data_IF_074551856591
#
_entry.id   IF_074551856591
#
_cell.length_a   1.000
_cell.length_b   1.000
_cell.length_c   1.000
_cell.angle_alpha   90.00
_cell.angle_beta   90.00
_cell.angle_gamma   90.00
#
_symmetry.space_group_name_H-M   'P 1'
#
loop_
_entity.id
_entity.type
_entity.pdbx_description
1 polymer ?
#
# COMPACT_ATOMS: atom_id res chain seq x y z
N UNK A 1 0.65 -12.71 -6.38
CA UNK A 1 0.44 -13.77 -6.14
C UNK A 1 0.57 -14.36 -4.03
N UNK A 2 0.20 -15.53 -4.32
CA UNK A 2 0.06 -16.06 -2.57
C UNK A 2 1.00 -17.18 -2.05
N UNK A 3 1.71 -16.81 -1.16
CA UNK A 3 2.84 -18.15 -0.12
C UNK A 3 2.21 -18.79 0.55
N UNK A 4 2.21 -19.60 0.27
CA UNK A 4 1.43 -20.49 1.97
C UNK A 4 2.16 -21.77 2.10
N UNK A 5 3.25 -21.13 3.42
CA UNK A 5 4.54 -22.05 3.54
C UNK A 5 4.17 -23.21 5.07
N UNK A 6 4.81 -23.92 5.78
CA UNK A 6 4.70 -24.74 6.82
C UNK A 6 5.04 -26.15 6.80
N UNK A 7 5.50 -26.80 7.69
CA UNK A 7 5.74 -28.14 7.99
C UNK A 7 4.45 -29.22 6.84
N UNK A 8 5.22 -30.61 6.61
CA UNK A 8 4.46 -31.84 6.26
C UNK A 8 3.01 -31.86 6.96
N UNK A 9 1.97 -32.34 5.98
CA UNK A 9 1.06 -32.49 7.11
C UNK A 9 0.15 -31.63 8.09
N UNK A 10 0.64 -30.20 7.92
CA UNK A 10 -0.14 -29.07 8.92
C UNK A 10 -1.19 -28.45 8.20
N UNK A 11 -2.16 -29.38 7.23
CA UNK A 11 -3.09 -28.87 6.69
C UNK A 11 -3.07 -27.71 5.79
N UNK A 12 -2.05 -27.63 5.43
CA UNK A 12 -2.50 -26.20 4.14
C UNK A 12 -2.90 -25.82 2.86
N UNK A 13 -3.20 -27.28 2.67
CA UNK A 13 -3.72 -27.21 1.55
C UNK A 13 -5.82 -27.13 1.57
N UNK A 14 -6.18 -27.64 3.09
CA UNK A 14 -7.35 -27.56 3.27
C UNK A 14 -7.81 -26.00 3.86
N UNK A 15 -6.49 -25.78 4.99
CA UNK A 15 -6.69 -24.06 4.90
C UNK A 15 -6.80 -23.21 3.77
N UNK A 16 -6.36 -23.13 2.58
CA UNK A 16 -6.57 -22.66 1.36
C UNK A 16 -7.79 -22.51 0.81
N UNK A 17 -7.86 -24.09 1.23
CA UNK A 17 -9.83 -24.24 -0.01
C UNK A 17 -10.21 -23.36 1.39
N UNK A 18 -10.39 -23.26 2.55
CA UNK A 18 -11.14 -22.89 3.11
C UNK A 18 -11.43 -21.70 2.77
N UNK A 19 -10.48 -21.07 3.37
CA UNK A 19 -9.99 -19.22 3.11
C UNK A 19 -10.19 -18.62 1.65
N UNK A 20 -9.56 -19.29 0.64
CA UNK A 20 -10.29 -18.56 -0.69
C UNK A 20 -11.27 -19.56 -1.38
N UNK A 21 -12.05 -20.31 -1.02
CA UNK A 21 -13.01 -20.86 -1.45
C UNK A 21 -12.95 -21.96 -2.83
N UNK A 22 -11.57 -22.42 -3.03
CA UNK A 22 -11.21 -23.10 -4.23
C UNK A 22 -11.83 -24.89 -3.83
N UNK A 23 -12.23 -24.75 -4.80
CA UNK A 23 -12.26 -26.27 -5.57
C UNK A 23 -11.17 -27.21 -5.74
N UNK A 24 -10.98 -28.33 -5.37
CA UNK A 24 -10.50 -29.54 -5.93
C UNK A 24 -9.84 -29.22 -6.98
N UNK A 25 -10.77 -29.38 -7.87
CA UNK A 25 -10.47 -29.34 -9.15
C UNK A 25 -9.70 -28.52 -9.92
N UNK A 26 -9.55 -27.03 -9.23
CA UNK A 26 -8.52 -25.82 -9.38
C UNK A 26 -7.17 -26.36 -8.83
N UNK A 27 -7.20 -27.11 -7.99
CA UNK A 27 -5.70 -26.91 -7.17
C UNK A 27 -4.83 -28.33 -8.01
N UNK A 28 -3.52 -28.13 -8.54
CA UNK A 28 -2.82 -29.02 -8.99
C UNK A 28 -1.98 -29.50 -7.93
N UNK A 29 -2.40 -30.97 -7.72
CA UNK A 29 -1.70 -31.39 -6.37
C UNK A 29 -1.00 -33.17 -7.87
N UNK A 30 0.36 -32.45 -7.82
CA UNK A 30 1.27 -33.46 -8.77
C UNK A 30 2.54 -33.13 -8.82
N UNK A 31 3.39 -33.46 -9.86
CA UNK A 31 4.65 -33.48 -10.01
C UNK A 31 5.14 -32.55 -10.96
N UNK A 32 6.26 -32.48 -11.13
CA UNK A 32 6.56 -32.14 -12.24
C UNK A 32 6.91 -32.83 -13.73
N UNK A 33 6.15 -32.24 -14.90
CA UNK A 33 5.94 -30.65 -15.34
C UNK A 33 4.66 -30.60 -14.29
N UNK A 34 4.13 -29.48 -14.31
CA UNK A 34 3.01 -28.66 -14.29
C UNK A 34 2.28 -28.69 -15.55
N UNK A 35 0.61 -29.53 -15.70
CA UNK A 35 0.35 -29.13 -17.18
C UNK A 35 -0.56 -27.97 -17.32
N UNK A 36 -0.73 -27.67 -18.62
CA UNK A 36 -1.46 -26.48 -18.56
C UNK A 36 -2.70 -26.52 -18.54
N UNK A 37 -3.71 -25.97 -17.83
CA UNK A 37 -4.84 -26.12 -17.38
C UNK A 37 -5.54 -24.37 -15.98
N UNK A 38 -6.87 -24.48 -16.45
CA UNK A 38 -7.10 -23.41 -15.60
C UNK A 38 -7.14 -23.53 -13.48
N UNK A 39 -5.86 -23.66 -13.54
CA UNK A 39 -5.31 -23.59 -12.17
C UNK A 39 -5.54 -22.14 -11.55
N UNK A 40 -6.17 -22.48 -10.15
CA UNK A 40 -6.14 -21.50 -9.38
C UNK A 40 -4.84 -21.18 -7.93
N UNK A 41 -4.36 -22.71 -7.81
CA UNK A 41 -3.42 -22.92 -6.46
C UNK A 41 -2.49 -24.62 -7.06
N UNK A 42 -1.05 -23.81 -6.59
CA UNK A 42 -0.16 -25.17 -7.18
C UNK A 42 0.27 -25.58 -5.67
N UNK A 43 -0.09 -26.79 -5.49
CA UNK A 43 0.15 -27.70 -4.28
C UNK A 43 0.95 -28.31 -3.98
N UNK A 44 2.05 -28.39 -3.38
CA UNK A 44 3.47 -29.21 -3.31
C UNK A 44 4.62 -28.45 -3.57
N UNK A 45 4.45 -27.54 -4.25
CA UNK A 45 6.15 -26.67 -5.10
C UNK A 45 7.81 -27.38 -4.80
N UNK A 46 7.47 -27.89 -3.52
CA UNK A 46 9.03 -28.22 -3.33
C UNK A 46 9.07 -29.58 -3.33
N UNK A 47 7.79 -30.72 -3.94
CA UNK A 47 8.34 -31.38 -4.47
C UNK A 47 8.30 -31.61 -5.94
N UNK A 48 8.03 -30.16 -6.87
CA UNK A 48 7.92 -30.05 -8.61
C UNK A 48 9.40 -29.65 -8.63
N UNK A 49 10.08 -28.90 -7.66
CA UNK A 49 11.71 -28.48 -7.49
C UNK A 49 12.45 -29.70 -7.12
N UNK A 50 12.13 -30.37 -6.48
CA UNK A 50 13.21 -32.10 -6.24
C UNK A 50 12.79 -32.99 -7.37
N UNK A 51 11.46 -32.86 -8.35
CA UNK A 51 11.77 -33.70 -8.97
C UNK A 51 12.30 -32.65 -10.69
N UNK A 52 12.57 -31.89 -10.38
CA UNK A 52 13.24 -30.86 -11.60
C UNK A 52 14.52 -31.14 -11.06
N UNK A 53 15.10 -30.79 -10.23
CA UNK A 53 16.31 -31.45 -9.89
C UNK A 53 16.99 -32.91 -10.19
N UNK A 54 16.23 -33.89 -9.95
CA UNK A 54 16.04 -34.95 -10.48
C UNK A 54 16.16 -35.15 -11.93
N UNK A 55 15.30 -34.78 -12.86
CA UNK A 55 15.33 -35.21 -14.19
C UNK A 55 16.37 -34.54 -14.95
N UNK A 56 17.66 -34.09 -14.77
CA UNK A 56 18.60 -33.40 -15.11
C UNK A 56 18.06 -32.85 -16.45
N UNK A 57 16.83 -32.21 -17.04
CA UNK A 57 16.55 -31.37 -17.51
C UNK A 57 17.62 -29.84 -17.48
N UNK A 58 17.49 -29.55 -16.41
CA UNK A 58 17.98 -28.54 -16.42
C UNK A 58 19.71 -28.78 -15.39
N UNK A 59 21.04 -27.78 -15.78
CA UNK A 59 21.95 -28.58 -15.18
C UNK A 59 22.66 -27.97 -14.48
N UNK A 60 21.29 -28.51 -13.33
CA UNK A 60 21.25 -27.82 -12.04
C UNK A 60 21.34 -26.52 -11.11
N UNK A 61 20.75 -25.41 -12.25
CA UNK A 61 20.92 -24.41 -12.01
C UNK A 61 19.59 -24.26 -10.99
N UNK A 62 19.59 -23.51 -9.85
CA UNK A 62 18.47 -23.07 -9.00
C UNK A 62 17.53 -21.85 -9.72
N UNK A 63 18.44 -21.07 -10.61
CA UNK A 63 17.92 -19.98 -11.23
C UNK A 63 16.76 -20.57 -12.91
N UNK A 64 17.06 -21.80 -13.43
CA UNK A 64 16.36 -22.21 -14.29
C UNK A 64 15.25 -22.77 -13.56
N UNK A 65 14.92 -23.21 -12.76
CA UNK A 65 13.83 -23.97 -11.90
C UNK A 65 13.05 -22.42 -11.26
N UNK A 66 13.59 -21.98 -10.63
CA UNK A 66 13.02 -20.26 -10.23
C UNK A 66 12.42 -20.08 -11.45
N UNK A 67 12.70 -20.11 -12.70
CA UNK A 67 12.37 -19.10 -14.16
C UNK A 67 11.47 -19.95 -14.31
N UNK A 68 11.44 -21.42 -14.44
CA UNK A 68 10.14 -22.20 -14.70
C UNK A 68 8.88 -21.75 -13.78
N UNK A 69 9.07 -21.56 -12.20
CA UNK A 69 8.03 -21.58 -10.99
C UNK A 69 7.28 -19.80 -11.44
N UNK A 70 8.27 -19.13 -11.71
CA UNK A 70 7.80 -17.71 -12.45
C UNK A 70 7.05 -17.59 -13.50
N UNK A 71 7.67 -18.51 -14.37
CA UNK A 71 6.30 -18.77 -15.64
C UNK A 71 4.89 -19.37 -15.55
N UNK A 72 5.05 -20.14 -14.47
CA UNK A 72 3.89 -20.94 -14.34
C UNK A 72 2.96 -19.58 -13.38
N UNK A 73 3.54 -18.56 -12.39
CA UNK A 73 3.11 -17.69 -11.72
C UNK A 73 2.74 -16.97 -12.34
N UNK A 74 3.16 -16.14 -13.94
CA UNK A 74 3.02 -14.83 -14.78
C UNK A 74 1.43 -15.56 -15.67
N UNK A 75 1.60 -16.94 -15.92
CA UNK A 75 0.51 -17.71 -16.68
C UNK A 75 -0.82 -17.20 -16.14
N UNK A 76 -1.14 -17.29 -14.40
CA UNK A 76 -2.52 -17.45 -13.63
C UNK A 76 -2.13 -16.47 -12.59
N UNK A 77 -3.09 -15.11 -13.10
CA UNK A 77 -3.38 -14.21 -12.30
C UNK A 77 -3.61 -14.68 -10.65
N UNK A 78 -3.19 -13.58 -9.29
CA UNK A 78 -3.43 -14.11 -8.12
C UNK A 78 -3.11 -15.62 -7.92
N UNK A 79 -2.59 -16.47 -8.17
CA UNK A 79 -2.25 -17.74 -8.20
C UNK A 79 -1.84 -17.90 -6.60
N UNK A 80 -2.15 -19.22 -5.88
CA UNK A 80 -1.84 -19.68 -4.47
C UNK A 80 -0.79 -21.22 -4.97
N UNK A 81 0.42 -20.54 -4.60
CA UNK A 81 1.41 -21.71 -3.96
C UNK A 81 1.51 -22.05 -2.46
N UNK A 82 1.90 -23.60 -2.82
CA UNK A 82 1.76 -23.97 -1.34
C UNK A 82 3.04 -24.52 -1.37
N UNK A 83 3.43 -25.09 -0.77
CA UNK A 83 5.13 -25.82 -0.06
C UNK A 83 5.21 -26.06 1.32
N UNK A 84 6.17 -26.75 1.65
CA UNK A 84 6.71 -26.97 2.55
C UNK A 84 7.81 -26.44 2.51
N UNK A 85 8.05 -25.95 4.25
CA UNK A 85 9.44 -25.31 5.00
C UNK A 85 10.07 -26.94 4.91
N UNK A 86 11.06 -26.73 3.89
CA UNK A 86 11.89 -27.92 3.83
C UNK A 86 13.49 -27.87 4.10
N UNK A 87 13.50 -26.62 4.37
CA UNK A 87 14.90 -25.96 4.84
C UNK A 87 14.92 -26.15 6.19
N UNK A 88 14.29 -26.12 7.47
CA UNK A 88 14.10 -26.56 8.65
C UNK A 88 14.65 -27.66 8.93
N UNK A 89 15.26 -27.64 10.32
CA UNK A 89 15.47 -29.20 10.66
C UNK A 89 16.83 -29.62 10.70
N UNK A 90 16.99 -30.86 10.79
CA UNK A 90 18.40 -31.54 10.57
C UNK A 90 18.85 -32.07 8.93
N UNK A 91 19.88 -31.41 9.06
CA UNK A 91 20.69 -31.50 7.75
C UNK A 91 21.08 -32.58 7.26
N UNK A 92 19.98 -33.20 5.88
CA UNK A 92 20.50 -34.62 5.70
C UNK A 92 22.03 -34.87 5.42
N UNK A 93 22.23 -36.36 5.62
CA UNK A 93 23.39 -36.47 5.10
C UNK A 93 23.81 -37.19 3.72
N UNK A 94 23.13 -37.51 3.22
CA UNK A 94 22.71 -37.75 1.59
C UNK A 94 22.88 -36.51 0.92
N UNK A 95 23.85 -36.16 0.03
CA UNK A 95 24.54 -34.99 -0.88
C UNK A 95 23.29 -33.93 -1.28
N UNK A 96 22.82 -35.34 -2.53
CA UNK A 96 21.28 -34.95 -3.12
C UNK A 96 20.23 -34.39 -2.29
N UNK A 97 19.62 -34.70 -0.82
CA UNK A 97 18.77 -34.06 0.23
C UNK A 97 19.22 -32.89 0.31
N UNK A 98 20.56 -32.74 0.56
CA UNK A 98 20.94 -31.48 1.11
C UNK A 98 20.96 -30.24 -0.28
N UNK A 99 21.23 -30.60 -1.35
CA UNK A 99 21.32 -29.36 -2.35
C UNK A 99 19.93 -29.44 -2.89
N UNK A 100 18.93 -30.39 -2.76
CA UNK A 100 17.49 -30.23 -2.31
C UNK A 100 16.73 -29.25 -1.85
N UNK A 101 17.08 -29.28 -0.64
CA UNK A 101 16.41 -28.44 0.58
C UNK A 101 17.13 -27.52 0.02
N UNK A 102 18.38 -26.94 0.21
CA UNK A 102 18.75 -25.52 -0.30
C UNK A 102 17.83 -25.16 -1.15
N UNK A 103 18.43 -25.41 -2.46
CA UNK A 103 17.54 -24.99 -3.60
C UNK A 103 15.94 -24.62 -3.58
N UNK A 104 15.16 -25.62 -2.90
CA UNK A 104 14.11 -25.22 -2.31
C UNK A 104 13.61 -23.93 -1.34
N UNK A 105 14.72 -23.90 -0.41
CA UNK A 105 14.57 -23.04 0.26
C UNK A 105 14.78 -21.78 -0.46
N UNK A 106 15.84 -21.20 -0.98
CA UNK A 106 16.51 -20.59 -1.84
C UNK A 106 15.45 -19.77 -2.50
N UNK A 107 14.42 -20.81 -3.27
CA UNK A 107 13.29 -20.50 -4.37
C UNK A 107 12.59 -20.14 -3.64
N UNK A 108 11.86 -20.35 -2.45
CA UNK A 108 10.89 -19.43 -1.12
C UNK A 108 11.27 -18.17 -1.01
N UNK A 109 12.87 -18.21 -0.43
CA UNK A 109 13.12 -16.99 -0.69
C UNK A 109 12.73 -15.34 -1.77
N UNK A 110 13.01 -16.54 -2.81
CA UNK A 110 12.47 -15.12 -3.61
C UNK A 110 11.12 -14.83 -4.04
N UNK A 111 10.44 -16.21 -3.95
CA UNK A 111 9.05 -16.59 -4.11
C UNK A 111 8.53 -15.07 -2.68
N UNK A 112 9.01 -15.57 -1.83
CA UNK A 112 8.30 -14.94 -0.46
C UNK A 112 8.60 -13.26 -1.10
N UNK A 113 9.58 -12.88 -1.31
CA UNK A 113 10.00 -11.31 -2.00
C UNK A 113 8.75 -10.74 -2.49
N UNK A 114 8.12 -11.45 -3.68
CA UNK A 114 7.53 -11.37 -5.30
C UNK A 114 6.10 -11.34 -4.27
N UNK A 115 5.85 -12.39 -3.61
CA UNK A 115 4.83 -12.47 -3.16
C UNK A 115 3.81 -10.75 -2.77
N UNK A 116 2.56 -11.44 -2.87
CA UNK A 116 1.70 -10.21 -1.83
C UNK A 116 1.33 -10.66 -0.76
N UNK A 117 1.08 -11.96 -0.48
CA UNK A 117 0.92 -12.37 0.75
C UNK A 117 1.79 -13.67 1.15
N UNK A 118 2.38 -13.72 2.19
CA UNK A 118 2.95 -15.34 2.73
C UNK A 118 2.29 -15.45 3.88
N UNK A 119 1.62 -16.93 4.20
CA UNK A 119 1.17 -17.21 5.24
C UNK A 119 2.13 -18.31 5.80
N UNK A 120 2.26 -18.87 7.23
CA UNK A 120 2.80 -20.11 7.65
C UNK A 120 1.73 -20.52 8.39
N UNK A 121 1.10 -21.80 7.82
CA UNK A 121 0.30 -22.93 8.59
C UNK A 121 1.24 -23.69 9.37
N UNK A 122 0.15 -23.83 10.60
CA UNK A 122 0.79 -24.93 11.71
C UNK A 122 -0.57 -25.19 12.59
N UNK A 123 -0.52 -26.78 12.50
CA UNK A 123 -1.80 -26.82 12.83
C UNK A 123 -3.19 -27.04 12.17
N UNK A 124 -3.32 -26.69 11.02
CA UNK A 124 -4.34 -26.18 10.15
C UNK A 124 -4.83 -24.90 10.15
N UNK A 125 -3.74 -23.80 10.98
CA UNK A 125 -4.36 -22.08 11.65
C UNK A 125 -2.86 -21.49 10.99
N UNK A 126 -3.49 -20.62 10.06
CA UNK A 126 -2.56 -19.50 9.79
C UNK A 126 -1.80 -18.66 9.92
N UNK A 127 -0.98 -18.08 10.21
CA UNK A 127 0.19 -17.20 10.31
C UNK A 127 0.30 -16.19 9.59
N UNK A 128 -0.24 -14.87 9.27
CA UNK A 128 0.99 -13.82 7.96
C UNK A 128 1.85 -13.53 8.56
N UNK A 129 2.90 -13.66 7.66
CA UNK A 129 4.40 -13.54 7.25
C UNK A 129 3.97 -11.99 6.90
N UNK A 130 4.10 -11.89 6.08
CA UNK A 130 3.74 -10.46 5.21
C UNK A 130 2.69 -10.67 4.29
N UNK A 131 2.52 -9.09 4.30
CA UNK A 131 1.03 -9.12 3.29
C UNK A 131 1.09 -7.89 2.83
N UNK A 132 0.72 -7.30 1.78
CA UNK A 132 0.93 -6.25 0.75
C UNK A 132 -0.40 -5.88 0.71
N UNK A 133 -0.78 -3.93 1.07
CA UNK A 133 -2.27 -3.60 1.10
C UNK A 133 -1.93 -2.40 0.10
N UNK A 134 -2.93 -1.88 -0.26
CA UNK A 134 -2.61 -0.25 -0.96
C UNK A 134 -3.36 0.71 -0.11
N UNK A 135 -2.66 2.04 -0.38
CA UNK A 135 -3.11 3.62 0.13
C UNK A 135 -3.48 4.18 -1.13
N UNK A 136 -4.58 4.71 -1.21
CA UNK A 136 -4.58 5.42 -2.29
C UNK A 136 -4.91 7.19 -1.17
N UNK A 137 -3.72 7.84 -1.45
CA UNK A 137 -3.52 9.12 -0.50
C UNK A 137 -4.20 10.02 -1.53
N UNK A 138 -5.31 10.81 -1.53
CA UNK A 138 -6.03 11.64 -2.06
C UNK A 138 -6.74 13.18 -1.31
N UNK A 139 -6.02 13.87 -2.16
CA UNK A 139 -6.30 15.59 -1.89
C UNK A 139 -7.61 15.60 -2.00
N UNK A 140 -8.95 16.40 -0.76
CA UNK A 140 -9.59 16.80 -1.12
C UNK A 140 -9.87 17.63 -2.42
N UNK A 141 -10.75 17.69 -2.97
CA UNK A 141 -11.36 18.67 -4.06
C UNK A 141 -11.28 20.03 -4.01
N UNK A 142 -11.36 20.85 -4.63
CA UNK A 142 -11.04 22.35 -4.79
C UNK A 142 -12.18 23.38 -4.13
N UNK A 143 -11.86 24.07 -3.14
CA UNK A 143 -12.64 25.22 -2.33
C UNK A 143 -12.80 26.93 -2.68
N UNK A 144 -13.52 27.66 -2.40
CA UNK A 144 -12.98 28.88 -2.68
C UNK A 144 -12.16 29.35 -2.33
N UNK A 145 -11.24 28.99 -1.57
CA UNK A 145 -10.42 29.70 -0.79
C UNK A 145 -8.93 29.22 -1.45
N UNK A 146 -9.21 27.99 -1.84
CA UNK A 146 -8.11 27.33 -2.91
C UNK A 146 -8.08 28.09 -4.46
N UNK A 147 -9.21 28.36 -5.33
CA UNK A 147 -9.43 28.98 -6.21
C UNK A 147 -8.48 30.35 -6.32
N UNK A 148 -9.03 30.87 -5.22
CA UNK A 148 -8.39 32.52 -5.12
C UNK A 148 -6.63 32.25 -4.10
N UNK A 149 -5.89 31.07 -4.01
CA UNK A 149 -5.07 31.09 -3.86
C UNK A 149 -4.67 31.62 -2.15
N UNK A 150 -5.40 31.41 -1.16
CA UNK A 150 -5.68 31.46 0.35
C UNK A 150 -5.32 30.48 0.83
N UNK A 151 -4.63 30.73 2.41
CA UNK A 151 -4.47 29.72 3.01
C UNK A 151 -5.51 29.13 3.67
N UNK A 152 -5.78 27.65 3.59
CA UNK A 152 -6.94 27.39 4.17
C UNK A 152 -6.13 26.11 4.82
N UNK A 153 -6.37 26.19 6.37
CA UNK A 153 -5.55 25.03 7.23
C UNK A 153 -7.17 24.83 7.96
N UNK A 154 -7.22 25.51 9.07
CA UNK A 154 -8.17 24.97 9.86
C UNK A 154 -9.69 25.35 9.77
N UNK A 155 -9.78 26.57 8.47
CA UNK A 155 -10.65 26.96 7.98
C UNK A 155 -11.34 25.99 7.18
N UNK A 156 -12.93 25.54 8.28
CA UNK A 156 -13.56 24.57 7.42
C UNK A 156 -14.26 24.99 6.51
N UNK A 157 -13.86 25.23 5.35
CA UNK A 157 -14.81 25.59 4.22
C UNK A 157 -15.43 24.09 3.18
N UNK A 158 -16.37 23.86 3.19
CA UNK A 158 -16.84 23.14 1.79
C UNK A 158 -16.09 23.30 0.54
N UNK A 159 -16.18 22.16 -0.62
CA UNK A 159 -16.52 22.47 -1.77
C UNK A 159 -16.53 23.29 -2.56
N UNK A 160 -15.97 24.11 -3.98
CA UNK A 160 -16.72 24.93 -4.57
C UNK A 160 -17.14 23.74 -5.21
N UNK A 161 -18.36 24.52 -6.21
CA UNK A 161 -19.30 23.69 -7.72
C UNK A 161 -18.16 23.18 -8.28
N UNK A 162 -16.99 23.92 -8.74
CA UNK A 162 -15.99 23.26 -9.85
C UNK A 162 -15.31 22.54 -9.40
N UNK A 163 -15.47 22.16 -7.88
CA UNK A 163 -14.49 21.28 -7.07
C UNK A 163 -15.39 20.12 -7.21
N UNK A 164 -16.37 20.19 -6.69
CA UNK A 164 -17.42 18.72 -6.78
C UNK A 164 -17.32 18.42 -8.17
N UNK A 165 -18.01 19.23 -8.93
CA UNK A 165 -17.30 18.18 -10.91
C UNK A 165 -16.62 18.08 -11.44
N UNK A 166 -15.46 18.42 -10.95
CA UNK A 166 -13.41 18.09 -11.06
C UNK A 166 -13.98 16.22 -10.61
N UNK A 167 -14.11 16.39 -9.17
CA UNK A 167 -14.31 15.05 -8.43
C UNK A 167 -15.24 13.98 -9.04
N UNK A 168 -16.66 14.88 -9.70
CA UNK A 168 -17.55 13.40 -10.01
C UNK A 168 -17.09 13.21 -11.70
N UNK A 169 -16.59 13.89 -12.48
CA UNK A 169 -15.83 13.84 -13.93
C UNK A 169 -14.30 12.86 -13.61
N UNK A 170 -13.57 13.04 -12.51
CA UNK A 170 -12.39 11.97 -12.37
C UNK A 170 -13.10 10.69 -11.92
N UNK A 171 -14.29 11.06 -10.96
CA UNK A 171 -14.18 9.94 -10.35
C UNK A 171 -15.17 8.59 -12.03
N UNK A 172 -15.76 9.08 -12.51
CA UNK A 172 -15.88 8.34 -14.31
C UNK A 172 -15.43 7.90 -14.98
N UNK A 173 -14.27 8.72 -14.92
CA UNK A 173 -12.77 7.96 -15.45
C UNK A 173 -12.14 7.01 -14.60
N UNK A 174 -12.45 6.65 -13.88
CA UNK A 174 -11.95 5.59 -12.94
C UNK A 174 -10.31 5.74 -12.34
N UNK A 175 -9.84 6.83 -12.05
CA UNK A 175 -8.78 7.39 -12.03
C UNK A 175 -8.68 7.03 -10.37
N UNK A 176 -9.24 6.93 -9.27
CA UNK A 176 -9.22 6.32 -7.92
C UNK A 176 -9.50 5.10 -7.66
N UNK A 177 -9.73 4.32 -8.68
CA UNK A 177 -9.80 3.07 -8.37
C UNK A 177 -8.92 1.82 -9.25
N UNK A 178 -7.73 2.23 -9.90
CA UNK A 178 -6.59 1.38 -10.44
C UNK A 178 -5.57 1.22 -10.26
N UNK A 179 -4.50 0.09 -10.48
CA UNK A 179 -3.22 -0.24 -10.74
C UNK A 179 -2.90 -0.77 -12.01
N UNK A 180 -1.59 -0.89 -12.41
CA UNK A 180 -0.76 -1.34 -13.19
C UNK A 180 -1.89 -2.62 -13.76
N UNK A 181 -2.33 -3.71 -12.69
CA UNK A 181 -3.23 -5.00 -13.68
C UNK A 181 -4.56 -4.70 -13.47
N UNK A 182 -5.03 -3.79 -13.71
CA UNK A 182 -6.35 -3.51 -13.72
C UNK A 182 -7.10 -2.71 -12.28
N UNK A 183 -8.46 -3.18 -12.38
CA UNK A 183 -9.10 -2.39 -11.34
C UNK A 183 -8.65 -2.91 -9.72
N UNK A 184 -8.78 -1.88 -9.06
CA UNK A 184 -8.44 -2.29 -7.38
C UNK A 184 -9.81 -0.91 -6.95
N UNK A 185 -10.42 -2.34 -6.21
CA UNK A 185 -11.48 -1.56 -5.52
C UNK A 185 -11.34 -1.25 -3.93
N UNK A 186 -11.66 0.57 -3.90
CA UNK A 186 -11.61 0.53 -2.53
C UNK A 186 -12.26 -0.37 -1.39
N UNK A 187 -11.73 -0.33 -0.80
CA UNK A 187 -12.32 -1.48 0.89
C UNK A 187 -12.90 -0.44 1.71
N UNK A 188 -12.13 0.33 2.22
CA UNK A 188 -12.28 1.36 3.58
C UNK A 188 -12.29 2.88 3.45
N UNK A 189 -12.46 3.80 3.77
CA UNK A 189 -12.28 5.09 3.54
C UNK A 189 -11.58 5.55 5.39
N UNK A 190 -10.75 6.43 4.80
CA UNK A 190 -9.90 7.43 5.89
C UNK A 190 -10.49 8.99 5.59
N UNK A 191 -10.27 9.62 6.56
CA UNK A 191 -10.83 11.12 5.99
C UNK A 191 -10.12 11.80 7.49
N UNK A 192 -9.86 13.24 6.73
CA UNK A 192 -9.73 14.12 8.00
C UNK A 192 -10.84 14.76 8.22
N UNK A 193 -11.09 15.57 9.48
CA UNK A 193 -12.65 15.95 10.36
C UNK A 193 -13.31 16.98 9.05
N UNK A 194 -12.17 17.25 8.72
CA UNK A 194 -12.58 18.43 7.74
C UNK A 194 -13.26 18.95 6.69
N UNK A 195 -14.50 19.62 6.51
CA UNK A 195 -15.96 19.56 5.30
C UNK A 195 -15.36 19.11 4.39
N UNK A 196 -14.41 19.82 3.60
CA UNK A 196 -14.14 19.64 2.50
C UNK A 196 -13.41 18.14 1.65
N UNK A 197 -13.17 17.13 2.86
CA UNK A 197 -12.45 16.09 2.93
C UNK A 197 -13.26 15.45 3.00
N UNK A 198 -14.14 15.20 4.08
CA UNK A 198 -15.53 14.10 4.35
C UNK A 198 -16.61 14.59 3.14
N UNK A 199 -16.77 15.43 2.25
CA UNK A 199 -17.45 15.79 1.17
C UNK A 199 -17.00 15.09 0.07
N UNK A 200 -15.47 15.44 -0.26
CA UNK A 200 -14.16 14.32 -1.00
C UNK A 200 -14.57 12.87 -0.88
N UNK A 201 -14.97 12.48 0.10
CA UNK A 201 -14.85 11.07 0.59
C UNK A 201 -16.27 10.41 0.55
N UNK A 202 -17.04 11.38 0.55
CA UNK A 202 -19.02 10.78 -0.08
C UNK A 202 -19.00 10.97 -1.43
N UNK A 203 -18.24 12.02 -2.00
CA UNK A 203 -18.56 11.61 -3.28
C UNK A 203 -17.77 10.79 -4.36
N UNK A 204 -16.52 10.65 -3.60
CA UNK A 204 -15.58 9.45 -4.50
C UNK A 204 -16.65 7.99 -4.09
N UNK A 205 -17.06 7.68 -3.04
CA UNK A 205 -16.81 6.56 -1.92
C UNK A 205 -18.31 6.65 -1.06
N UNK A 206 -19.68 6.38 -2.02
CA UNK A 206 -20.79 7.04 -1.30
C UNK A 206 -21.34 5.33 -0.31
N UNK A 207 -20.84 4.62 -0.86
CA UNK A 207 -21.33 3.64 0.24
C UNK A 207 -20.49 3.49 1.41
N UNK A 208 -19.21 3.38 1.72
CA UNK A 208 -18.13 3.62 2.73
C UNK A 208 -18.36 4.27 3.52
N UNK A 209 -18.65 4.07 5.05
CA UNK A 209 -18.83 5.04 6.20
C UNK A 209 -17.22 5.34 6.14
N UNK A 210 -16.65 6.54 6.16
CA UNK A 210 -15.08 6.91 6.24
C UNK A 210 -14.88 6.80 8.08
N UNK A 211 -13.70 6.29 8.41
CA UNK A 211 -12.97 6.99 9.66
C UNK A 211 -12.43 8.11 9.78
N UNK A 212 -12.96 8.43 10.53
CA UNK A 212 -11.96 10.45 10.57
C UNK A 212 -11.31 10.21 11.91
N UNK A 213 -9.78 10.54 11.14
CA UNK A 213 -8.96 10.98 11.99
C UNK A 213 -8.42 12.53 12.37
N UNK A 214 -8.74 12.43 13.21
CA UNK A 214 -9.01 14.13 14.32
C UNK A 214 -6.99 14.60 13.09
N UNK A 215 -6.14 14.02 13.54
CA UNK A 215 -4.70 14.10 13.52
C UNK A 215 -4.03 13.87 11.87
N UNK A 216 -5.53 13.76 11.35
CA UNK A 216 -5.14 14.72 9.65
C UNK A 216 -5.60 15.72 8.99
N UNK A 217 -6.16 16.76 10.08
CA UNK A 217 -6.60 18.38 9.94
C UNK A 217 -5.05 19.19 9.46
N UNK A 218 -5.58 19.76 8.09
CA UNK A 218 -4.54 20.50 7.32
C UNK A 218 -4.22 21.61 8.38
N UNK A 219 -3.01 21.91 7.67
CA UNK A 219 -2.00 22.63 9.40
C UNK A 219 -2.44 24.03 9.47
N UNK A 220 -2.33 24.35 10.67
CA UNK A 220 -2.85 25.23 10.88
C UNK A 220 -2.06 27.08 10.56
N UNK A 221 -2.11 27.72 9.61
CA UNK A 221 -1.86 28.32 9.25
C UNK A 221 -1.85 29.68 9.93
N UNK A 222 -2.66 29.67 10.77
CA UNK A 222 -2.36 30.96 12.22
C UNK A 222 -3.02 32.08 11.37
N UNK A 223 -2.04 33.37 11.59
CA UNK A 223 -2.50 34.77 11.36
C UNK A 223 -2.63 34.55 9.48
N UNK A 224 -2.05 33.47 8.93
CA UNK A 224 -2.50 34.03 7.41
C UNK A 224 -3.32 32.83 7.16
N UNK A 225 -4.08 32.35 7.74
CA UNK A 225 -5.44 32.08 7.70
C UNK A 225 -6.52 32.60 6.82
N UNK A 226 -7.24 32.03 5.94
CA UNK A 226 -8.05 32.89 4.96
C UNK A 226 -7.45 33.97 3.61
N UNK A 227 -6.20 34.17 4.35
CA UNK A 227 -5.81 35.50 3.36
C UNK A 227 -4.80 35.01 2.02
N UNK A 228 -4.80 35.46 0.69
CA UNK A 228 -3.62 35.20 0.11
C UNK A 228 -2.79 35.60 -0.09
N UNK A 229 -1.73 35.94 -0.81
CA UNK A 229 -0.31 36.67 -1.04
C UNK A 229 -0.93 37.62 -1.12
N UNK A 230 -1.54 38.48 -1.96
CA UNK A 230 -1.57 40.29 -1.86
C UNK A 230 -1.82 40.39 -0.66
N UNK A 231 -2.97 39.97 0.34
CA UNK A 231 -3.55 40.57 1.28
C UNK A 231 -2.82 40.53 2.58
N UNK A 232 -1.83 39.33 2.42
CA UNK A 232 -0.61 39.28 3.19
C UNK A 232 0.48 40.43 3.27
N UNK A 233 0.83 40.69 1.81
CA UNK A 233 1.88 41.70 1.72
C UNK A 233 1.31 42.98 1.90
N UNK A 234 -0.01 43.63 1.82
CA UNK A 234 -0.59 44.40 1.78
C UNK A 234 -0.85 45.07 3.09
N UNK A 235 -1.50 44.11 4.48
CA UNK A 235 -1.07 44.33 5.41
C UNK A 235 0.31 44.59 6.39
N UNK A 236 0.32 45.68 7.22
CA UNK A 236 1.45 46.12 7.53
C UNK A 236 2.04 45.36 8.71
N UNK A 237 1.26 44.58 8.97
CA UNK A 237 1.71 43.73 10.03
C UNK A 237 1.64 42.08 10.19
N UNK A 238 1.18 42.23 9.14
CA UNK A 238 1.60 40.55 8.78
C UNK A 238 2.66 40.37 7.27
N UNK A 239 2.68 41.40 6.62
CA UNK A 239 3.43 41.67 6.02
C UNK A 239 5.36 41.83 5.76
N UNK A 240 5.65 41.83 7.44
CA UNK A 240 7.11 41.43 7.86
C UNK A 240 7.00 40.15 8.15
N UNK A 241 5.92 39.18 8.91
CA UNK A 241 6.12 37.86 9.03
C UNK A 241 5.99 36.92 8.46
N UNK A 242 5.16 37.65 6.86
CA UNK A 242 4.95 36.50 5.85
C UNK A 242 6.50 36.63 4.73
N UNK A 243 7.08 37.86 4.90
CA UNK A 243 8.61 37.73 4.45
C UNK A 243 9.76 36.88 5.20
N UNK A 244 9.67 36.57 5.98
CA UNK A 244 10.56 36.11 7.37
C UNK A 244 10.31 34.45 6.94
N UNK A 245 8.61 34.39 6.84
CA UNK A 245 8.45 32.64 6.61
C UNK A 245 8.85 32.33 4.87
N UNK A 246 8.89 33.68 4.20
CA UNK A 246 9.36 33.03 2.75
C UNK A 246 10.88 33.12 2.66
N UNK A 247 11.49 33.84 3.33
CA UNK A 247 12.95 33.92 3.62
C UNK A 247 13.29 32.53 4.41
N UNK A 248 12.63 32.28 5.21
CA UNK A 248 12.76 30.95 5.69
C UNK A 248 12.49 29.15 4.91
N UNK A 249 12.00 29.74 3.65
CA UNK A 249 11.93 28.50 2.81
C UNK A 249 10.71 27.80 2.63
N UNK A 250 9.60 28.76 3.58
CA UNK A 250 8.19 27.95 4.36
C UNK A 250 8.32 26.82 5.43
N UNK A 251 9.92 26.72 6.02
CA UNK A 251 10.02 25.58 6.55
C UNK A 251 10.11 26.22 8.39
N UNK A 252 10.12 27.36 9.05
CA UNK A 252 9.48 28.35 10.27
C UNK A 252 8.30 28.23 10.26
N UNK A 253 7.75 28.34 11.67
CA UNK A 253 6.22 28.33 12.12
C UNK A 253 5.42 29.25 11.64
N UNK A 254 4.30 28.68 11.29
CA UNK A 254 3.39 30.04 11.00
C UNK A 254 3.44 30.70 11.99
N UNK A 255 3.07 32.00 12.23
CA UNK A 255 2.77 33.04 13.41
C UNK A 255 1.31 32.63 13.66
N UNK A 256 1.51 32.27 14.97
CA UNK A 256 0.68 31.73 15.77
C UNK A 256 -0.27 30.68 15.34
N UNK A 257 0.28 29.68 15.02
CA UNK A 257 0.09 28.71 13.52
C UNK A 257 1.07 27.41 14.41
N UNK A 258 0.83 26.20 13.62
CA UNK A 258 1.72 25.05 13.60
C UNK A 258 2.91 25.14 12.73
N UNK A 259 4.00 24.50 13.80
CA UNK A 259 5.16 24.23 12.19
C UNK A 259 5.05 22.80 11.76
N UNK A 260 6.21 23.23 10.96
CA UNK A 260 6.08 21.88 10.02
C UNK A 260 6.77 20.80 10.63
N UNK A 261 7.33 20.24 11.78
CA UNK A 261 7.58 19.46 12.46
C UNK A 261 6.70 19.25 13.33
N UNK A 262 5.65 19.98 14.19
CA UNK A 262 4.05 19.61 14.69
C UNK A 262 3.40 18.98 13.92
N UNK A 263 3.27 19.20 12.83
CA UNK A 263 2.34 18.86 11.17
C UNK A 263 2.61 17.82 11.16
N UNK A 264 4.62 17.34 10.54
CA UNK A 264 4.55 16.10 10.59
C UNK A 264 4.19 15.29 11.86
N UNK A 265 4.99 15.46 12.56
CA UNK A 265 4.98 14.24 13.76
C UNK A 265 3.40 13.99 14.41
N UNK A 266 2.52 15.14 14.17
CA UNK A 266 0.82 14.29 14.45
C UNK A 266 0.74 13.49 13.66
N UNK A 267 1.20 13.55 12.16
CA UNK A 267 0.48 13.35 11.18
C UNK A 267 1.16 11.57 10.87
N UNK A 268 2.31 11.71 11.10
CA UNK A 268 3.06 10.79 11.11
C UNK A 268 2.82 9.12 12.31
N UNK A 269 2.43 10.20 13.64
CA UNK A 269 2.10 9.14 14.59
C UNK A 269 0.74 8.56 14.50
N UNK A 270 -0.41 9.59 13.59
CA UNK A 270 -1.83 8.75 13.90
C UNK A 270 -1.52 7.61 12.52
N UNK A 271 -0.69 7.89 11.58
CA UNK A 271 -0.41 6.83 10.08
C UNK A 271 0.20 5.54 10.69
N UNK A 272 1.18 5.63 11.42
CA UNK A 272 1.60 4.56 12.51
C UNK A 272 -0.13 3.76 13.19
N UNK A 273 -0.37 4.41 13.81
CA UNK A 273 -1.74 3.79 14.56
C UNK A 273 -2.83 3.73 13.68
N UNK A 274 -2.62 3.77 12.00
CA UNK A 274 -3.88 3.19 11.01
C UNK A 274 -3.60 1.89 10.71
N UNK A 275 -2.30 1.68 10.81
CA UNK A 275 -1.20 0.23 10.15
C UNK A 275 -1.88 -0.58 10.45
N UNK A 276 -2.76 -1.46 11.59
CA UNK A 276 -3.54 -2.34 12.14
C UNK A 276 -4.79 -2.30 11.65
N UNK A 277 -5.74 -1.17 10.84
CA UNK A 277 -6.94 -1.14 10.43
C UNK A 277 -6.46 -0.95 8.69
N UNK A 278 -5.27 -0.75 8.13
CA UNK A 278 -4.49 -0.98 7.00
C UNK A 278 -4.82 -2.05 6.78
N UNK A 279 -4.12 -2.80 7.52
CA UNK A 279 -3.83 -3.95 7.26
C UNK A 279 -4.99 -5.45 7.26
N UNK A 280 -6.40 -4.59 7.52
CA UNK A 280 -7.69 -5.21 7.30
C UNK A 280 -8.27 -5.62 5.93
N UNK A 281 -7.82 -4.52 5.22
CA UNK A 281 -8.43 -3.79 3.89
C UNK A 281 -7.38 -4.14 2.63
N UNK A 282 -7.57 -4.64 1.72
CA UNK A 282 -6.49 -4.82 0.24
C UNK A 282 -6.46 -3.14 0.07
N UNK A 283 -7.34 -2.11 0.07
CA UNK A 283 -7.17 -0.98 -0.29
C UNK A 283 -7.95 -0.19 -0.09
N UNK A 284 -7.30 0.47 0.87
CA UNK A 284 -7.60 2.11 1.75
C UNK A 284 -7.79 3.29 0.56
N UNK A 285 -8.61 4.16 0.72
CA UNK A 285 -8.55 5.40 0.54
C UNK A 285 -8.36 6.99 1.82
N UNK A 286 -7.59 7.37 1.72
CA UNK A 286 -7.10 8.62 2.63
C UNK A 286 -7.71 9.68 1.82
N UNK A 287 -8.69 10.18 2.35
CA UNK A 287 -8.58 11.29 1.56
C UNK A 287 -8.35 12.49 3.18
N UNK A 288 -7.76 13.32 1.84
CA UNK A 288 -6.93 14.28 3.27
C UNK A 288 -7.00 15.68 2.45
N UNK A 289 -5.22 16.06 3.10
CA UNK A 289 -4.75 17.66 2.23
C UNK A 289 -3.52 17.32 1.80
N UNK A 290 -2.91 18.76 1.28
CA UNK A 290 -2.19 18.65 0.91
C UNK A 290 -0.85 18.27 1.44
N UNK A 291 -1.12 18.95 3.03
CA UNK A 291 0.18 19.13 4.01
C UNK A 291 0.18 17.49 4.80
N UNK A 292 -0.86 16.62 4.69
CA UNK A 292 -0.95 15.33 4.78
C UNK A 292 -0.30 14.25 4.33
N UNK A 293 -0.85 14.37 2.94
CA UNK A 293 0.20 13.61 2.12
C UNK A 293 1.68 14.07 2.06
N UNK A 294 2.13 15.16 1.82
CA UNK A 294 3.63 15.31 1.79
C UNK A 294 4.02 14.79 3.19
N UNK A 295 3.83 14.80 4.10
CA UNK A 295 4.43 14.52 5.61
C UNK A 295 4.01 13.05 5.40
N UNK A 296 2.95 12.00 5.07
CA UNK A 296 3.00 10.78 4.73
C UNK A 296 4.32 10.27 4.22
N UNK A 297 4.17 10.80 2.54
CA UNK A 297 5.18 10.21 1.88
C UNK A 297 6.64 10.99 2.62
N UNK A 298 6.83 12.10 2.56
CA UNK A 298 8.49 12.11 3.02
C UNK A 298 8.45 11.05 4.14
N UNK A 299 8.02 10.90 4.48
CA UNK A 299 8.33 9.93 6.10
C UNK A 299 7.82 8.33 6.16
N UNK A 300 7.66 8.17 5.16
CA UNK A 300 7.04 6.81 4.76
C UNK A 300 7.47 5.76 3.30
N UNK A 301 7.35 6.65 2.40
CA UNK A 301 7.78 6.14 1.13
C UNK A 301 9.26 6.21 0.91
N UNK A 302 9.38 5.33 0.13
CA UNK A 302 11.09 4.73 -0.06
C UNK A 302 11.14 4.49 -1.62
N UNK A 303 11.99 5.43 -2.84
CA UNK A 303 13.34 5.94 -1.72
C UNK A 303 12.27 7.46 -1.36
N UNK A 304 13.18 8.05 -0.34
CA UNK A 304 13.16 9.12 0.26
C UNK A 304 12.91 10.25 -0.63
N UNK A 305 11.59 11.16 -0.78
CA UNK A 305 11.39 12.13 -1.23
C UNK A 305 11.67 13.11 -0.24
N UNK A 306 12.10 14.61 -0.63
CA UNK A 306 11.78 15.93 0.14
C UNK A 306 10.14 16.58 0.61
N UNK A 307 9.68 16.71 1.46
CA UNK A 307 8.46 17.01 1.64
C UNK A 307 7.69 18.03 0.37
N UNK A 308 8.09 19.38 0.22
CA UNK A 308 7.78 19.59 -1.55
C UNK A 308 7.63 18.97 -2.55
N UNK A 309 8.54 17.83 -2.39
CA UNK A 309 8.38 17.52 -3.85
C UNK A 309 7.28 16.20 -3.84
N UNK A 310 6.68 16.28 -2.62
CA UNK A 310 5.27 15.10 -2.85
C UNK A 310 3.87 15.86 -3.08
N UNK A 311 3.93 17.46 -3.53
CA UNK A 311 2.90 18.28 -3.36
C UNK A 311 1.90 17.83 -4.71
N UNK A 312 0.79 17.57 -4.48
CA UNK A 312 -0.51 17.40 -5.21
C UNK A 312 -1.39 18.54 -5.91
N UNK A 313 -1.91 18.44 -6.91
CA UNK A 313 -3.01 19.45 -7.04
C UNK A 313 -4.18 19.31 -6.00
N UNK A 314 -5.48 19.90 -5.94
CA UNK A 314 -6.80 19.48 -5.42
C UNK A 314 -7.32 18.27 -6.53
N UNK A 315 -8.34 17.33 -5.93
CA UNK A 315 -8.20 16.13 -6.14
C UNK A 315 -7.66 15.21 -6.71
N UNK A 316 -6.04 15.43 -7.24
CA UNK A 316 -4.97 14.21 -7.15
C UNK A 316 -4.43 13.63 -6.00
N UNK A 317 -3.55 12.80 -6.10
CA UNK A 317 -2.78 12.12 -5.01
C UNK A 317 -2.02 10.91 -5.79
N UNK A 318 -1.83 10.03 -4.67
CA UNK A 318 -0.70 8.86 -4.88
C UNK A 318 -1.39 8.00 -4.45
N UNK A 319 -1.44 6.23 -5.41
CA UNK A 319 -1.33 5.12 -5.20
C UNK A 319 0.17 4.45 -4.69
N UNK A 320 0.05 4.17 -3.04
CA UNK A 320 0.93 3.57 -2.27
C UNK A 320 0.85 1.96 -2.22
N UNK A 321 2.00 1.29 -2.79
CA UNK A 321 1.90 0.13 -1.90
C UNK A 321 2.77 -0.03 -1.03
N UNK A 322 2.12 -0.62 0.40
CA UNK A 322 2.24 -0.88 1.39
C UNK A 322 2.67 -2.52 1.42
N UNK A 323 3.94 -2.45 2.06
CA UNK A 323 4.10 -3.73 2.69
C UNK A 323 4.00 -4.18 4.27
N UNK A 324 3.37 -5.03 5.08
CA UNK A 324 3.70 -5.20 6.40
C UNK A 324 4.22 -6.49 6.90
N UNK A 325 4.95 -7.03 7.61
CA UNK A 325 5.57 -8.27 7.71
C UNK A 325 4.96 -8.43 9.40
N UNK A 326 5.03 -9.66 9.78
CA UNK A 326 4.14 -10.60 10.99
C UNK A 326 4.40 -9.13 12.44
N UNK A 327 4.73 -8.21 12.81
CA UNK A 327 4.18 -7.57 13.92
C UNK A 327 4.09 -6.02 13.38
N UNK A 328 3.92 -5.66 12.22
CA UNK A 328 3.46 -4.38 11.92
C UNK A 328 4.60 -3.39 12.12
N UNK A 329 5.65 -3.80 12.23
CA UNK A 329 6.65 -2.64 12.92
C UNK A 329 7.75 -2.42 11.76
N UNK A 330 7.84 -3.74 10.89
CA UNK A 330 8.66 -3.13 9.35
C UNK A 330 7.93 -3.16 8.45
N UNK A 331 7.66 -1.97 7.66
CA UNK A 331 7.01 -2.02 6.58
C UNK A 331 7.89 -1.10 5.39
N UNK A 332 7.52 -1.63 4.63
CA UNK A 332 7.93 -0.98 3.35
C UNK A 332 6.69 -0.21 2.44
N UNK A 333 6.86 0.99 2.49
CA UNK A 333 5.75 2.02 1.57
C UNK A 333 6.55 2.13 0.52
N UNK A 334 6.06 2.34 -0.85
CA UNK A 334 6.38 2.68 -2.55
C UNK A 334 5.29 3.38 -3.03
N UNK A 335 5.52 4.61 -3.59
CA UNK A 335 4.65 4.90 -4.52
C UNK A 335 4.36 4.84 -5.79
N UNK A 336 3.40 4.34 -6.14
CA UNK A 336 3.41 2.98 -7.37
C UNK A 336 2.80 3.58 -8.39
N UNK A 337 1.97 4.68 -8.26
CA UNK A 337 1.00 5.78 -9.07
C UNK A 337 1.10 7.21 -8.90
N UNK A 338 0.80 8.04 -9.78
CA UNK A 338 0.53 9.57 -9.23
C UNK A 338 -0.84 9.49 -10.09
N UNK A 339 -1.66 9.70 -8.95
CA UNK A 339 -3.68 10.26 -9.48
C UNK A 339 -3.46 11.42 -10.12
N UNK A 340 -3.36 11.66 -11.23
CA UNK A 340 -3.61 12.15 -11.78
C UNK A 340 -4.83 12.77 -12.59
#
# INVERSE_FOLDING_TARGET
MKLIIGGAYQGKKEYVRNKYHIEEARIWQGGYPVPDGEWQCINGLHNIIRQTLQSNVYQESQQEILAYVRGLINKIPDIIIIADEVGCGIVPMEKGEREYRECAGRILCELAKEADTVERVHCGIGQVIKQTVYISLIRHGSTAGNLEGRYVGRTDELLCDKGREELQERKGQGVYCVKESGVLPVEAVVTSPMRRCVETAKILYPDITPVIIKEFTETDFGLFEGKNYEELMQDKKLAPLYQAWIDGEGKTPFPEGESLEQMRRRCAAAFEKLLPMLARSRHTALVVHGGTIMSIMSSFVTPKEEYYACQCANAEGYLCRLELTGNMALYQMRCILRIL
#
